data_IF_266598074484
#
_entry.id   IF_266598074484
#
_cell.length_a   1.000
_cell.length_b   1.000
_cell.length_c   1.000
_cell.angle_alpha   90.00
_cell.angle_beta   90.00
_cell.angle_gamma   90.00
#
_symmetry.space_group_name_H-M   'P 1'
#
loop_
_entity.id
_entity.type
_entity.pdbx_description
1 polymer ?
#
# COMPACT_ATOMS: atom_id res chain seq x y z
N UNK A 1 -22.06 76.73 -9.79
CA UNK A 1 -21.33 75.09 -9.35
C UNK A 1 -22.07 74.05 -10.10
N UNK A 2 -21.16 73.82 -11.16
CA UNK A 2 -21.53 72.48 -12.39
C UNK A 2 -20.28 71.70 -12.24
N UNK A 3 -20.09 70.88 -11.37
CA UNK A 3 -19.25 69.80 -11.72
C UNK A 3 -19.14 69.12 -12.81
N UNK A 4 -17.81 69.43 -14.06
CA UNK A 4 -17.60 68.86 -14.75
C UNK A 4 -16.88 67.34 -14.48
N UNK A 5 -18.00 65.80 -14.62
CA UNK A 5 -16.86 65.18 -14.71
C UNK A 5 -16.13 64.57 -15.83
N UNK A 6 -14.63 65.17 -15.94
CA UNK A 6 -14.31 65.01 -16.68
C UNK A 6 -14.10 63.09 -17.07
N UNK A 7 -14.54 62.02 -17.69
CA UNK A 7 -14.38 60.78 -18.20
C UNK A 7 -12.69 61.01 -18.48
N UNK A 8 -12.01 60.25 -17.29
CA UNK A 8 -10.89 59.60 -17.36
C UNK A 8 -10.92 58.30 -18.36
N UNK A 9 -10.82 59.10 -19.76
CA UNK A 9 -10.71 57.28 -20.65
C UNK A 9 -9.48 56.84 -19.54
N UNK A 10 -8.93 55.95 -19.43
CA UNK A 10 -7.62 55.03 -19.11
C UNK A 10 -7.63 54.34 -20.19
N UNK A 11 -6.36 55.07 -20.74
CA UNK A 11 -6.22 54.85 -22.12
C UNK A 11 -5.47 53.11 -22.06
N UNK A 12 -5.85 52.40 -22.32
CA UNK A 12 -5.78 50.76 -22.32
C UNK A 12 -4.11 51.37 -22.82
N UNK A 13 -3.60 50.14 -21.78
CA UNK A 13 -2.11 49.84 -21.74
C UNK A 13 -1.90 49.48 -23.42
N UNK A 14 -1.20 49.91 -24.07
CA UNK A 14 -0.78 49.51 -25.70
C UNK A 14 -1.43 48.02 -26.13
N UNK A 15 -2.12 48.44 -27.43
CA UNK A 15 -2.59 47.54 -28.14
C UNK A 15 -1.51 46.92 -28.39
N UNK A 16 -1.72 45.35 -28.91
CA UNK A 16 -1.74 44.36 -29.62
C UNK A 16 -0.98 45.01 -30.60
N UNK A 17 0.49 44.31 -30.44
CA UNK A 17 1.40 43.99 -31.41
C UNK A 17 2.53 43.30 -30.89
N UNK A 18 2.04 41.92 -30.53
CA UNK A 18 2.65 40.89 -29.75
C UNK A 18 1.82 39.98 -30.23
N UNK A 19 2.33 39.07 -31.30
CA UNK A 19 1.68 38.00 -31.96
C UNK A 19 1.28 36.87 -30.67
N UNK A 20 0.66 35.67 -31.06
CA UNK A 20 -0.27 34.62 -30.92
C UNK A 20 0.60 34.11 -29.33
N UNK A 21 1.73 34.68 -29.00
CA UNK A 21 2.76 34.20 -28.53
C UNK A 21 2.08 34.66 -26.35
N UNK A 22 2.68 33.51 -25.83
CA UNK A 22 1.78 34.42 -24.21
C UNK A 22 3.26 34.31 -23.27
N UNK A 23 3.88 33.35 -23.09
CA UNK A 23 4.73 33.63 -21.75
C UNK A 23 6.37 32.70 -22.96
N UNK A 24 7.29 33.32 -22.37
CA UNK A 24 8.40 32.62 -23.29
C UNK A 24 9.66 34.04 -22.97
N UNK A 25 10.43 33.45 -24.27
CA UNK A 25 11.89 34.31 -24.20
C UNK A 25 12.01 34.68 -25.85
N UNK A 26 12.33 35.53 -26.50
CA UNK A 26 12.57 35.56 -28.35
C UNK A 26 14.03 35.03 -27.71
N UNK A 27 14.08 34.26 -29.57
CA UNK A 27 15.61 34.07 -29.55
C UNK A 27 16.34 34.47 -30.63
N UNK A 28 17.13 35.24 -30.15
CA UNK A 28 18.76 35.57 -31.03
C UNK A 28 19.03 35.49 -32.07
N UNK A 29 18.55 35.23 -33.43
CA UNK A 29 19.28 34.86 -34.60
C UNK A 29 17.82 33.83 -34.77
N UNK A 30 17.09 33.52 -34.66
CA UNK A 30 15.60 33.43 -35.40
C UNK A 30 14.64 34.16 -35.34
N UNK A 31 13.77 34.71 -36.31
CA UNK A 31 12.37 35.13 -36.43
C UNK A 31 11.08 33.78 -35.29
N UNK A 32 11.72 33.60 -33.86
CA UNK A 32 11.15 32.29 -33.45
C UNK A 32 10.68 33.17 -31.82
N UNK A 33 10.09 32.02 -31.16
CA UNK A 33 10.24 32.28 -29.64
C UNK A 33 10.23 31.67 -28.68
N UNK A 34 10.49 30.99 -27.72
CA UNK A 34 10.82 29.34 -26.90
C UNK A 34 9.19 30.04 -25.55
N UNK A 35 8.59 29.42 -25.80
CA UNK A 35 7.27 29.66 -24.90
C UNK A 35 6.29 28.98 -25.05
N UNK A 36 5.09 29.19 -24.29
CA UNK A 36 3.59 29.09 -24.75
C UNK A 36 3.26 30.08 -25.99
N UNK A 37 2.19 29.51 -25.96
CA UNK A 37 1.11 30.00 -27.23
C UNK A 37 -0.27 30.33 -26.41
N UNK A 38 -0.78 31.14 -27.03
CA UNK A 38 -2.79 31.36 -27.05
C UNK A 38 -3.02 29.67 -27.82
N UNK A 39 -3.87 29.44 -26.79
CA UNK A 39 -4.44 27.86 -27.03
C UNK A 39 -5.83 28.37 -28.73
N UNK A 40 -5.61 26.74 -29.60
CA UNK A 40 -6.29 26.49 -30.23
C UNK A 40 -7.97 26.63 -29.88
N UNK A 41 -8.91 27.16 -30.45
CA UNK A 41 -10.57 26.86 -30.05
C UNK A 41 -10.16 25.33 -30.04
N UNK A 42 -10.70 24.83 -28.44
CA UNK A 42 -11.08 23.87 -28.25
C UNK A 42 -10.16 22.91 -27.32
N UNK A 43 -8.91 23.73 -27.22
CA UNK A 43 -7.56 23.57 -26.62
C UNK A 43 -8.08 24.44 -24.92
N UNK A 44 -7.26 23.10 -23.84
CA UNK A 44 -8.15 23.49 -22.62
C UNK A 44 -7.13 24.27 -22.21
N UNK A 45 -5.80 24.52 -22.56
CA UNK A 45 -4.62 25.56 -21.76
C UNK A 45 -3.69 26.12 -22.55
N UNK A 46 -2.88 26.86 -22.33
CA UNK A 46 -1.52 27.10 -23.01
C UNK A 46 -0.86 26.04 -23.55
N UNK A 47 -0.15 25.93 -24.63
CA UNK A 47 0.40 24.39 -24.65
C UNK A 47 1.70 25.04 -25.39
N UNK A 48 2.76 23.82 -25.37
CA UNK A 48 3.94 23.77 -26.29
C UNK A 48 4.04 23.38 -27.69
N UNK A 49 4.48 23.82 -28.64
CA UNK A 49 4.62 24.05 -30.00
C UNK A 49 5.60 22.76 -30.31
N UNK A 50 5.50 21.94 -31.42
CA UNK A 50 6.33 20.72 -31.80
C UNK A 50 7.16 21.04 -33.45
N UNK A 51 6.39 21.87 -33.57
CA UNK A 51 6.61 21.98 -35.12
C UNK A 51 7.67 23.67 -35.75
N UNK A 52 8.80 23.62 -35.53
CA UNK A 52 9.17 24.79 -35.33
C UNK A 52 9.36 25.83 -36.92
N UNK A 53 9.26 24.59 -38.11
CA UNK A 53 9.00 25.38 -39.19
C UNK A 53 7.70 25.73 -39.86
N UNK A 54 6.45 25.57 -38.74
CA UNK A 54 4.61 25.83 -38.88
C UNK A 54 4.63 26.61 -38.64
N UNK A 55 3.33 26.96 -39.45
CA UNK A 55 2.54 28.19 -38.63
C UNK A 55 2.15 28.20 -37.45
N UNK A 56 2.52 29.27 -36.81
CA UNK A 56 1.84 29.39 -35.38
C UNK A 56 0.55 29.16 -34.78
N UNK A 57 0.25 28.75 -33.33
CA UNK A 57 -1.18 28.52 -33.20
C UNK A 57 -1.82 30.30 -33.22
N UNK A 58 -3.43 29.96 -33.36
CA UNK A 58 -3.76 31.37 -33.86
C UNK A 58 -5.46 31.43 -32.92
N UNK A 59 -5.80 31.56 -31.76
CA UNK A 59 -7.14 31.43 -31.00
C UNK A 59 -8.30 30.93 -32.05
N UNK A 60 -8.56 31.16 -33.12
CA UNK A 60 -9.58 31.16 -34.28
C UNK A 60 -9.70 29.85 -34.81
N UNK A 61 -8.48 29.11 -34.72
CA UNK A 61 -8.55 28.16 -35.29
C UNK A 61 -9.21 26.52 -34.48
N UNK A 62 -9.76 26.53 -34.78
CA UNK A 62 -10.65 24.98 -33.65
C UNK A 62 -10.31 24.04 -34.29
N UNK A 63 -9.98 23.14 -33.37
CA UNK A 63 -9.04 22.02 -32.87
C UNK A 63 -10.15 21.16 -32.23
N UNK A 64 -10.10 19.67 -31.84
CA UNK A 64 -10.35 18.49 -31.73
C UNK A 64 -9.63 18.06 -30.75
N UNK A 65 -9.12 18.33 -29.54
CA UNK A 65 -8.13 17.46 -28.72
C UNK A 65 -8.18 16.32 -29.22
N UNK A 66 -6.78 15.39 -28.81
CA UNK A 66 -6.73 13.95 -28.53
C UNK A 66 -5.11 13.78 -27.48
N UNK A 67 -4.93 12.90 -27.97
CA UNK A 67 -3.40 12.23 -26.82
C UNK A 67 -2.48 11.91 -27.56
N UNK A 68 -0.82 12.28 -26.99
CA UNK A 68 -0.07 12.00 -27.61
C UNK A 68 0.47 10.91 -27.25
N UNK A 69 0.91 9.78 -27.59
CA UNK A 69 1.24 8.55 -27.16
C UNK A 69 2.57 7.75 -27.51
N UNK A 70 3.31 8.66 -28.54
CA UNK A 70 4.61 8.30 -29.63
C UNK A 70 5.11 9.49 -29.33
N UNK A 71 6.42 9.30 -29.27
CA UNK A 71 7.81 10.23 -29.29
C UNK A 71 8.43 9.95 -30.52
N UNK A 72 8.85 11.29 -31.69
CA UNK A 72 9.83 11.29 -32.53
C UNK A 72 11.19 10.49 -32.23
N UNK A 73 11.57 9.52 -33.26
CA UNK A 73 13.38 9.42 -32.45
C UNK A 73 13.63 10.41 -33.60
N UNK A 74 14.66 11.36 -32.49
CA UNK A 74 15.75 12.43 -32.75
C UNK A 74 16.89 11.88 -32.40
N UNK A 75 17.92 12.32 -32.83
CA UNK A 75 19.06 12.65 -31.81
C UNK A 75 19.35 13.60 -31.15
N UNK A 76 19.49 13.99 -29.96
CA UNK A 76 19.97 14.95 -28.73
C UNK A 76 20.60 14.25 -27.72
N UNK A 77 21.54 15.38 -26.79
CA UNK A 77 21.68 15.11 -25.66
C UNK A 77 21.03 14.49 -24.79
N UNK A 78 21.66 12.97 -24.00
CA UNK A 78 21.20 12.50 -22.90
C UNK A 78 20.56 12.98 -21.75
N UNK A 79 20.88 13.89 -21.54
CA UNK A 79 20.49 15.12 -20.26
C UNK A 79 19.11 16.41 -20.86
N UNK A 80 19.21 16.29 -22.07
CA UNK A 80 18.01 16.55 -23.15
C UNK A 80 16.62 16.43 -23.30
N UNK A 81 17.22 14.41 -23.03
CA UNK A 81 16.31 13.65 -23.15
C UNK A 81 15.28 13.04 -22.56
N UNK A 82 13.78 13.49 -22.88
CA UNK A 82 12.70 12.57 -21.81
C UNK A 82 11.81 11.65 -22.28
N UNK A 83 11.26 11.09 -22.00
CA UNK A 83 9.98 9.78 -22.20
C UNK A 83 8.59 11.19 -22.27
N UNK A 84 7.62 10.54 -22.38
CA UNK A 84 6.09 11.27 -22.09
C UNK A 84 5.80 11.44 -21.14
N UNK A 85 6.18 10.23 -19.82
CA UNK A 85 6.17 10.45 -18.88
C UNK A 85 6.59 11.86 -17.79
N UNK A 86 8.24 11.51 -18.31
CA UNK A 86 8.90 12.78 -17.97
C UNK A 86 8.81 14.22 -18.55
N UNK A 87 7.78 14.37 -19.62
CA UNK A 87 8.08 15.56 -20.78
C UNK A 87 6.33 15.64 -19.68
N UNK A 88 5.29 15.01 -19.51
CA UNK A 88 4.06 15.49 -18.50
C UNK A 88 4.27 15.98 -17.19
N UNK A 89 5.43 15.38 -16.63
CA UNK A 89 6.10 15.67 -15.33
C UNK A 89 6.66 17.42 -15.05
N UNK A 90 6.92 17.73 -16.82
CA UNK A 90 7.89 19.38 -16.57
C UNK A 90 6.77 20.06 -16.90
N UNK A 91 5.97 19.58 -17.74
CA UNK A 91 4.75 20.70 -17.92
C UNK A 91 3.73 20.78 -16.77
N UNK A 92 3.71 19.59 -16.48
CA UNK A 92 2.66 19.76 -14.82
C UNK A 92 3.12 20.84 -13.73
N UNK A 93 4.60 20.78 -13.99
CA UNK A 93 5.26 21.74 -12.70
C UNK A 93 5.54 23.08 -13.41
N UNK A 94 6.33 23.00 -14.54
CA UNK A 94 7.50 24.36 -15.10
C UNK A 94 6.30 25.14 -16.21
N UNK A 95 5.40 24.35 -17.05
CA UNK A 95 4.94 25.23 -18.63
C UNK A 95 3.61 26.11 -17.29
N UNK A 96 3.61 27.20 -17.47
CA UNK A 96 2.90 28.10 -17.33
C UNK A 96 1.20 28.03 -18.29
N UNK A 97 -0.08 28.17 -17.26
CA UNK A 97 -1.00 27.77 -17.81
C UNK A 97 -1.99 29.37 -17.82
N UNK A 98 -1.01 30.07 -17.55
CA UNK A 98 -1.72 31.81 -17.65
C UNK A 98 -1.56 32.21 -19.26
N UNK A 99 -2.57 32.96 -19.35
CA UNK A 99 -3.00 34.08 -20.51
C UNK A 99 -1.65 34.91 -20.65
N UNK A 100 -1.20 35.70 -19.28
CA UNK A 100 -0.45 36.53 -19.01
C UNK A 100 0.67 37.13 -20.20
N UNK A 101 1.18 38.04 -20.79
CA UNK A 101 2.10 38.22 -21.42
C UNK A 101 3.62 37.98 -20.62
N UNK A 102 4.30 37.63 -20.93
CA UNK A 102 5.91 37.27 -20.40
C UNK A 102 7.08 37.14 -21.73
N UNK A 103 8.28 37.90 -22.11
CA UNK A 103 9.04 37.57 -22.74
C UNK A 103 10.20 37.72 -21.73
N UNK A 104 10.51 37.06 -20.95
CA UNK A 104 11.49 36.69 -19.76
C UNK A 104 11.19 35.21 -19.04
N UNK A 105 10.25 34.95 -19.17
CA UNK A 105 9.76 33.68 -18.85
C UNK A 105 10.94 32.28 -19.12
N UNK A 106 11.43 32.22 -18.46
CA UNK A 106 13.07 31.18 -18.46
C UNK A 106 12.13 29.52 -18.40
N UNK A 107 11.22 29.34 -17.67
CA UNK A 107 10.43 28.20 -17.37
C UNK A 107 9.94 28.12 -18.72
N UNK A 108 9.13 29.09 -19.16
CA UNK A 108 8.07 28.59 -20.39
C UNK A 108 9.23 28.23 -21.37
N UNK A 109 10.31 29.10 -21.97
CA UNK A 109 11.12 28.40 -22.82
C UNK A 109 11.39 27.75 -22.15
N UNK A 110 12.30 26.90 -21.31
CA UNK A 110 13.02 26.14 -21.03
C UNK A 110 12.07 24.34 -21.38
N UNK A 111 10.55 25.04 -21.18
CA UNK A 111 9.85 23.58 -21.59
C UNK A 111 9.33 24.00 -23.13
N UNK A 112 9.29 25.22 -23.36
CA UNK A 112 9.29 24.77 -25.21
C UNK A 112 9.99 24.21 -25.38
N UNK A 113 11.70 24.66 -25.62
CA UNK A 113 12.49 24.27 -25.81
C UNK A 113 12.58 22.45 -25.83
N UNK A 114 12.44 22.10 -24.38
CA UNK A 114 12.41 20.74 -24.32
C UNK A 114 11.33 19.66 -25.20
N UNK A 115 9.91 20.64 -25.40
CA UNK A 115 8.97 20.07 -26.29
C UNK A 115 9.62 19.74 -27.94
N UNK A 116 10.28 21.07 -28.31
CA UNK A 116 10.78 20.95 -29.67
C UNK A 116 11.60 20.17 -29.75
N UNK A 117 13.09 19.53 -28.64
CA UNK A 117 14.00 18.88 -28.50
C UNK A 117 13.61 17.60 -28.56
N UNK A 118 12.34 17.09 -27.83
CA UNK A 118 11.92 15.68 -27.86
C UNK A 118 11.14 15.23 -28.92
N UNK A 119 9.83 15.97 -29.04
CA UNK A 119 8.41 15.88 -30.11
C UNK A 119 8.59 16.73 -30.78
N UNK A 120 10.03 17.52 -31.51
CA UNK A 120 9.65 17.73 -33.11
C UNK A 120 9.17 16.78 -33.99
N UNK A 121 8.17 17.26 -34.58
CA UNK A 121 7.69 16.17 -35.67
C UNK A 121 7.33 16.24 -37.53
N UNK A 122 7.95 17.62 -37.12
CA UNK A 122 7.61 18.30 -39.07
C UNK A 122 8.82 17.13 -39.69
N UNK A 123 8.74 17.50 -40.79
CA UNK A 123 9.58 17.09 -42.08
C UNK A 123 11.30 17.68 -41.86
N UNK A 124 11.58 18.57 -41.15
CA UNK A 124 12.63 18.82 -41.01
C UNK A 124 12.82 18.33 -39.32
N UNK A 125 12.25 18.12 -39.03
CA UNK A 125 12.64 17.77 -37.32
C UNK A 125 14.00 17.87 -36.54
N UNK A 126 14.75 16.97 -37.48
CA UNK A 126 16.11 16.60 -36.87
C UNK A 126 17.08 18.37 -37.18
N UNK A 127 17.34 18.90 -38.18
CA UNK A 127 17.47 20.03 -38.56
C UNK A 127 17.15 21.14 -37.51
N UNK A 128 15.76 20.88 -37.16
CA UNK A 128 15.42 22.39 -36.06
C UNK A 128 15.80 21.96 -34.90
N UNK A 129 15.94 20.29 -35.04
CA UNK A 129 16.38 20.35 -32.94
C UNK A 129 17.93 20.38 -32.96
N UNK A 130 18.86 20.35 -34.17
CA UNK A 130 20.05 20.87 -34.29
C UNK A 130 20.70 22.20 -33.84
N UNK A 131 19.31 23.25 -34.91
CA UNK A 131 19.61 24.31 -34.76
C UNK A 131 19.02 25.64 -33.58
N UNK A 132 18.30 24.67 -33.16
CA UNK A 132 17.50 25.10 -31.53
C UNK A 132 19.03 24.40 -30.33
N UNK A 133 19.40 23.50 -30.35
CA UNK A 133 20.44 23.02 -29.78
C UNK A 133 21.98 24.16 -29.82
N UNK A 134 21.86 24.89 -30.99
CA UNK A 134 22.88 25.96 -31.60
C UNK A 134 22.50 27.24 -31.42
N UNK A 135 21.36 27.23 -31.14
CA UNK A 135 21.06 28.95 -31.10
C UNK A 135 20.03 29.23 -29.90
N UNK A 136 20.20 28.30 -28.94
CA UNK A 136 19.24 28.62 -27.73
C UNK A 136 20.21 28.66 -26.73
N UNK A 137 19.85 30.39 -26.12
CA UNK A 137 20.67 30.61 -24.94
C UNK A 137 21.23 29.46 -24.06
N UNK A 138 22.73 29.74 -22.79
CA UNK A 138 22.90 28.76 -22.45
C UNK A 138 22.01 28.57 -20.81
N UNK A 139 21.39 29.92 -20.83
CA UNK A 139 20.49 29.91 -18.79
C UNK A 139 19.50 29.32 -19.28
N UNK A 140 19.00 29.17 -20.74
CA UNK A 140 17.53 28.30 -21.18
C UNK A 140 17.95 26.92 -21.31
N UNK A 141 18.82 26.34 -22.09
CA UNK A 141 19.21 25.04 -22.13
C UNK A 141 19.63 24.67 -20.08
N UNK A 142 20.41 25.45 -19.47
CA UNK A 142 20.48 24.85 -18.23
C UNK A 142 19.40 24.73 -17.59
N UNK A 143 18.39 25.32 -17.58
CA UNK A 143 17.37 25.36 -16.70
C UNK A 143 16.66 24.30 -17.52
N UNK A 144 16.33 23.88 -18.39
CA UNK A 144 16.09 22.16 -19.25
C UNK A 144 16.68 20.76 -18.67
N UNK A 145 17.77 21.32 -18.82
CA UNK A 145 18.54 19.88 -17.62
C UNK A 145 18.50 19.72 -16.65
N UNK A 146 18.17 20.85 -15.52
CA UNK A 146 17.29 20.76 -14.36
C UNK A 146 16.14 19.93 -14.40
N UNK A 147 15.36 20.67 -15.47
CA UNK A 147 14.06 20.27 -15.05
C UNK A 147 14.08 18.30 -15.82
N UNK A 148 15.06 18.08 -16.56
CA UNK A 148 14.79 16.87 -16.99
C UNK A 148 15.56 15.91 -15.71
N UNK A 149 17.06 16.40 -15.11
CA UNK A 149 17.23 15.60 -13.80
C UNK A 149 16.23 15.31 -13.13
N UNK A 150 14.99 16.48 -12.71
CA UNK A 150 14.14 16.53 -11.82
C UNK A 150 13.35 15.84 -12.41
N UNK A 151 12.90 15.62 -13.49
CA UNK A 151 11.58 14.91 -14.28
C UNK A 151 12.14 13.86 -14.42
N UNK A 152 13.68 13.16 -14.10
CA UNK A 152 14.25 11.29 -14.22
C UNK A 152 14.01 11.01 -12.67
N UNK A 153 13.97 12.26 -11.77
CA UNK A 153 14.17 11.43 -10.59
C UNK A 153 12.67 11.14 -10.13
N UNK A 154 11.97 11.71 -10.65
CA UNK A 154 10.37 11.66 -10.14
C UNK A 154 9.43 10.74 -11.14
N UNK A 155 10.41 10.42 -11.98
CA UNK A 155 9.74 9.80 -12.95
C UNK A 155 10.02 8.06 -12.44
N UNK A 156 8.93 7.25 -11.96
CA UNK A 156 8.59 6.11 -11.44
C UNK A 156 8.34 4.75 -12.85
N UNK A 157 9.29 4.11 -12.49
CA UNK A 157 9.16 2.96 -13.35
C UNK A 157 8.66 1.20 -12.66
N UNK A 158 8.92 1.49 -11.53
CA UNK A 158 9.14 0.15 -10.62
C UNK A 158 8.17 0.27 -9.23
N UNK A 159 7.27 -0.57 -8.98
CA UNK A 159 6.38 -0.79 -7.86
C UNK A 159 6.19 -2.00 -7.16
N UNK A 160 5.83 -2.06 -6.17
CA UNK A 160 5.67 -3.78 -5.52
C UNK A 160 4.47 -3.56 -4.20
N UNK A 161 4.43 -5.09 -4.20
CA UNK A 161 2.68 -4.97 -3.17
C UNK A 161 3.82 -4.96 -1.94
N UNK A 162 4.77 -5.24 -1.64
CA UNK A 162 5.88 -5.66 -0.65
C UNK A 162 5.43 -7.27 0.25
N UNK A 163 5.68 -7.26 1.84
CA UNK A 163 6.20 -8.66 1.84
C UNK A 163 5.05 -8.45 3.02
N UNK A 164 4.73 -9.75 4.00
CA UNK A 164 3.71 -9.84 4.74
C UNK A 164 4.51 -10.32 6.52
N UNK A 165 4.69 -10.43 7.50
CA UNK A 165 4.90 -10.84 8.38
C UNK A 165 3.64 -11.07 9.51
N UNK A 166 3.62 -11.91 10.03
CA UNK A 166 2.85 -12.83 10.63
C UNK A 166 1.72 -13.97 10.22
N UNK A 167 2.51 -14.65 9.41
CA UNK A 167 1.71 -15.93 9.06
C UNK A 167 1.17 -16.96 9.94
N UNK A 168 0.15 -17.12 10.05
CA UNK A 168 -0.61 -18.01 10.72
C UNK A 168 -0.54 -17.44 12.42
N UNK A 169 -0.58 -15.89 12.33
CA UNK A 169 -0.96 -14.51 13.52
C UNK A 169 -1.69 -14.17 13.54
N UNK A 170 -2.13 -13.93 14.93
CA UNK A 170 -3.41 -12.82 14.82
C UNK A 170 -3.06 -11.30 14.55
N UNK A 171 -1.71 -10.94 14.49
CA UNK A 171 -1.40 -9.51 14.13
C UNK A 171 0.19 -9.73 13.06
N UNK A 172 0.35 -8.79 12.58
CA UNK A 172 1.80 -8.84 11.60
C UNK A 172 1.76 -7.27 10.93
N UNK A 173 2.97 -7.18 10.06
CA UNK A 173 3.01 -5.87 9.45
C UNK A 173 3.14 -6.48 7.92
N UNK A 174 2.72 -5.57 6.97
CA UNK A 174 3.06 -5.52 5.70
C UNK A 174 3.67 -4.42 5.68
N UNK A 175 5.48 -5.22 4.84
CA UNK A 175 6.45 -4.31 4.95
C UNK A 175 7.03 -3.93 2.96
N UNK A 176 7.69 -2.98 3.05
CA UNK A 176 8.44 -3.14 1.78
C UNK A 176 7.21 -1.82 0.68
N UNK A 177 6.58 -1.29 0.97
CA UNK A 177 5.83 -0.10 0.64
C UNK A 177 6.70 0.99 -0.76
N UNK A 178 6.23 0.97 -1.29
CA UNK A 178 6.98 2.26 -2.18
C UNK A 178 7.12 2.33 -3.19
N UNK A 179 7.30 3.21 -4.32
CA UNK A 179 7.80 3.20 -5.93
C UNK A 179 8.86 2.97 -6.40
N UNK A 180 9.55 3.08 -7.13
CA UNK A 180 11.09 3.62 -7.75
C UNK A 180 11.25 4.25 -9.12
N UNK A 181 11.85 4.94 -9.17
CA UNK A 181 12.47 5.63 -10.41
C UNK A 181 13.47 4.63 -11.23
N UNK A 182 13.97 5.03 -12.32
CA UNK A 182 15.11 4.65 -12.98
C UNK A 182 16.53 4.07 -12.80
N UNK A 183 16.55 5.19 -11.60
CA UNK A 183 18.03 5.20 -10.86
C UNK A 183 17.64 3.67 -9.73
N UNK A 184 16.71 3.66 -9.39
CA UNK A 184 16.36 2.76 -8.49
C UNK A 184 16.40 3.24 -6.82
N UNK A 185 15.99 4.28 -6.94
CA UNK A 185 15.90 5.37 -5.98
C UNK A 185 14.57 5.26 -5.20
N UNK A 186 13.85 5.39 -4.11
CA UNK A 186 12.26 5.19 -4.20
C UNK A 186 11.72 6.90 -4.55
N UNK A 187 10.81 7.12 -4.80
CA UNK A 187 9.91 8.40 -4.97
C UNK A 187 8.69 8.64 -4.17
N UNK A 188 8.79 9.84 -3.36
CA UNK A 188 8.04 10.53 -2.75
C UNK A 188 6.67 10.80 -3.13
N UNK A 189 5.72 10.83 -2.17
CA UNK A 189 5.32 12.00 -2.82
C UNK A 189 3.33 11.07 -3.92
N UNK A 190 3.95 9.84 -3.36
CA UNK A 190 3.01 9.19 -5.04
C UNK A 190 2.01 8.37 -3.56
N UNK A 191 0.65 8.77 -4.16
CA UNK A 191 -0.31 8.32 -2.94
C UNK A 191 -0.70 6.60 -3.15
N UNK A 192 -0.93 5.76 -2.34
CA UNK A 192 -1.30 4.44 -2.19
C UNK A 192 -1.90 3.78 -1.88
N UNK A 193 -2.71 2.86 -1.67
CA UNK A 193 -3.85 2.24 -1.33
C UNK A 193 -3.67 0.61 -0.99
N UNK A 194 -3.81 0.21 0.19
CA UNK A 194 -3.35 -0.61 0.63
C UNK A 194 -4.98 -1.76 0.56
N UNK A 195 -5.55 -2.58 -0.32
CA UNK A 195 -6.69 -3.06 0.60
C UNK A 195 -6.53 -4.92 0.66
N UNK A 196 -6.76 -5.35 2.04
CA UNK A 196 -7.50 -6.56 2.71
C UNK A 196 -8.16 -7.36 1.79
N UNK A 197 -8.35 -8.20 1.67
CA UNK A 197 -9.93 -9.78 1.54
C UNK A 197 -9.10 -10.06 2.13
N UNK A 198 -10.17 -11.11 3.36
CA UNK A 198 -9.91 -12.08 4.05
C UNK A 198 -10.44 -11.69 5.60
N UNK A 199 -10.34 -12.32 6.79
CA UNK A 199 -10.41 -11.98 7.99
C UNK A 199 -9.28 -10.92 8.72
N UNK A 200 -8.99 -9.53 7.99
CA UNK A 200 -8.24 -9.08 8.74
C UNK A 200 -8.25 -7.87 8.12
N UNK A 201 -7.78 -7.02 9.39
CA UNK A 201 -7.91 -5.44 9.00
C UNK A 201 -6.65 -4.85 9.66
N UNK A 202 -6.14 -3.66 9.08
CA UNK A 202 -5.53 -2.80 9.66
C UNK A 202 -5.59 -1.96 11.00
N UNK A 203 -4.55 -2.23 11.83
CA UNK A 203 -4.96 -1.65 13.36
C UNK A 203 -5.38 -0.16 13.43
N UNK A 204 -4.58 0.97 12.30
CA UNK A 204 -5.10 2.19 12.67
C UNK A 204 -6.13 2.72 11.88
N UNK A 205 -6.47 2.16 11.27
CA UNK A 205 -7.90 2.12 10.49
C UNK A 205 -9.18 1.47 10.95
N UNK A 206 -9.05 0.39 11.61
CA UNK A 206 -9.59 -0.64 12.05
C UNK A 206 -10.75 -1.08 10.83
N UNK A 207 -10.24 -1.01 9.62
CA UNK A 207 -10.82 -1.19 8.14
C UNK A 207 -10.32 -2.11 7.79
N UNK A 208 -10.55 -2.83 6.51
CA UNK A 208 -9.87 -3.38 5.67
C UNK A 208 -8.76 -2.59 4.61
N UNK A 209 -8.86 -1.31 4.78
CA UNK A 209 -8.03 -0.23 4.15
C UNK A 209 -7.56 0.21 4.52
N UNK A 210 -5.93 0.98 3.86
CA UNK A 210 -5.28 1.28 4.51
C UNK A 210 -4.45 2.70 3.35
N UNK A 211 -4.78 3.84 3.51
CA UNK A 211 -3.82 4.62 2.42
C UNK A 211 -3.03 5.60 3.24
N UNK A 212 -1.96 5.40 2.02
CA UNK A 212 -0.59 6.46 2.77
C UNK A 212 -0.20 7.21 0.93
N UNK A 213 1.16 8.05 1.61
CA UNK A 213 1.72 8.53 0.44
C UNK A 213 2.92 8.01 0.68
N UNK A 214 3.96 7.73 -0.49
CA UNK A 214 5.47 6.84 -0.82
C UNK A 214 6.00 8.15 -0.43
N UNK A 215 7.50 7.71 0.14
CA UNK A 215 8.42 8.18 1.02
C UNK A 215 9.69 7.68 -0.08
N UNK A 216 10.77 9.17 0.54
CA UNK A 216 11.81 8.71 -0.09
C UNK A 216 12.64 7.95 -0.19
N UNK A 217 12.41 6.72 1.57
CA UNK A 217 12.65 5.10 1.87
C UNK A 217 11.24 4.45 1.33
N UNK A 218 11.86 3.20 1.84
CA UNK A 218 10.98 2.38 1.80
C UNK A 218 9.73 2.42 3.32
N UNK A 219 8.52 1.98 2.77
CA UNK A 219 8.05 2.35 4.52
C UNK A 219 7.73 0.54 4.52
N UNK A 220 7.45 0.50 5.92
CA UNK A 220 7.23 -0.58 6.45
C UNK A 220 6.76 -0.76 8.40
N UNK A 221 6.38 -1.84 8.77
CA UNK A 221 5.42 -1.44 9.57
C UNK A 221 3.93 -1.17 10.05
N UNK A 222 2.98 -1.55 8.57
CA UNK A 222 2.25 -1.50 8.49
C UNK A 222 1.18 -2.25 9.15
N UNK A 223 0.67 -2.02 10.28
CA UNK A 223 0.16 -3.38 11.25
C UNK A 223 -1.48 -3.59 10.78
N UNK A 224 -1.34 -5.02 10.75
CA UNK A 224 -2.97 -5.53 10.67
C UNK A 224 -2.86 -6.49 11.52
N UNK A 225 -4.33 -6.89 12.21
CA UNK A 225 -4.73 -7.69 12.95
C UNK A 225 -5.93 -8.34 12.52
N UNK A 226 -6.46 -9.88 12.54
CA UNK A 226 -7.06 -10.99 12.03
C UNK A 226 -8.37 -10.52 13.01
N UNK A 227 -9.37 -11.02 12.28
CA UNK A 227 -11.08 -10.70 12.62
C UNK A 227 -11.58 -12.24 12.76
N UNK A 228 -11.25 -12.67 12.13
CA UNK A 228 -11.20 -14.29 11.88
C UNK A 228 -10.54 -15.23 11.63
N UNK A 229 -10.33 -16.84 11.50
CA UNK A 229 -9.97 -17.33 10.75
C UNK A 229 -9.76 -17.82 9.79
N UNK A 230 -8.74 -17.91 9.00
CA UNK A 230 -8.92 -18.29 7.41
C UNK A 230 -7.35 -17.33 6.88
N UNK A 231 -7.92 -17.68 5.20
CA UNK A 231 -6.81 -16.81 4.12
C UNK A 231 -7.01 -15.47 4.05
N UNK A 232 -6.00 -14.75 4.25
CA UNK A 232 -6.16 -12.64 3.77
C UNK A 232 -5.76 -12.94 2.34
N UNK A 233 -5.66 -12.40 1.60
CA UNK A 233 -4.70 -11.58 0.04
C UNK A 233 -5.20 -10.36 0.45
N UNK A 234 -4.06 -9.68 -0.32
CA UNK A 234 -3.84 -8.15 -0.28
C UNK A 234 -3.74 -7.85 -2.10
N UNK A 235 -4.02 -6.57 -2.34
CA UNK A 235 -3.20 -5.78 -3.16
C UNK A 235 -2.89 -4.11 -2.41
N UNK A 236 -2.44 -3.40 -3.17
CA UNK A 236 -1.82 -1.94 -3.44
C UNK A 236 -2.07 -1.70 -4.88
N UNK A 237 -2.87 -0.51 -4.45
CA UNK A 237 -3.49 0.26 -5.16
C UNK A 237 -2.56 1.68 -5.45
N UNK A 238 -1.57 2.12 -6.09
CA UNK A 238 -0.40 3.50 -6.67
C UNK A 238 -0.93 3.88 -7.68
N UNK A 239 -1.16 5.29 -6.99
CA UNK A 239 -1.81 6.24 -8.22
C UNK A 239 -1.05 7.60 -8.24
N UNK A 240 -1.23 8.63 -9.30
CA UNK A 240 -0.24 9.54 -9.98
C UNK A 240 1.21 8.97 -10.11
N UNK A 241 0.91 7.96 -11.00
CA UNK A 241 2.87 7.63 -11.57
C UNK A 241 3.26 8.23 -12.64
N UNK A 242 2.88 9.21 -12.70
CA UNK A 242 2.87 9.82 -13.87
C UNK A 242 2.15 10.45 -14.98
N UNK A 243 1.95 10.64 -16.34
CA UNK A 243 1.41 10.32 -17.31
C UNK A 243 1.32 9.31 -18.19
N UNK A 244 0.59 8.74 -18.97
CA UNK A 244 0.74 7.98 -20.18
C UNK A 244 0.72 8.39 -21.44
N UNK A 245 0.36 9.80 -21.67
CA UNK A 245 0.08 10.41 -22.99
C UNK A 245 0.28 11.75 -22.76
N UNK A 246 0.80 13.29 -23.53
CA UNK A 246 0.37 14.34 -23.53
C UNK A 246 -1.06 14.36 -23.68
N UNK A 247 -1.76 15.79 -23.34
CA UNK A 247 -2.62 16.46 -24.30
C UNK A 247 -2.11 16.92 -25.70
N UNK A 248 -3.04 16.47 -27.11
CA UNK A 248 -2.52 16.63 -28.32
C UNK A 248 -3.50 17.93 -29.28
N UNK A 249 -3.27 18.34 -30.04
CA UNK A 249 -4.04 18.93 -31.23
C UNK A 249 -3.51 19.36 -32.08
N UNK A 250 -3.70 18.94 -33.75
CA UNK A 250 -3.60 19.19 -34.68
C UNK A 250 -3.87 19.80 -35.80
N UNK A 251 -3.76 20.94 -35.94
CA UNK A 251 -4.80 21.67 -36.47
C UNK A 251 -4.76 21.42 -38.32
N UNK A 252 -3.98 20.58 -38.88
CA UNK A 252 -3.75 20.54 -39.85
C UNK A 252 -3.38 21.82 -40.82
N UNK A 253 -3.10 22.00 -42.35
CA UNK A 253 -3.19 22.86 -43.03
C UNK A 253 -1.69 24.00 -43.25
N UNK A 254 -0.13 23.47 -42.13
CA UNK A 254 0.17 23.88 -42.31
C UNK A 254 1.16 24.58 -40.86
N UNK A 255 -0.16 24.61 -40.33
CA UNK A 255 0.12 25.49 -38.86
C UNK A 255 0.59 24.08 -37.64
N UNK A 256 0.89 24.39 -36.87
CA UNK A 256 2.06 23.86 -35.51
C UNK A 256 1.24 23.01 -34.52
N UNK A 257 1.33 21.76 -34.78
CA UNK A 257 0.94 20.68 -33.55
C UNK A 257 0.96 21.28 -32.33
N UNK A 258 0.60 20.78 -31.45
CA UNK A 258 0.65 21.52 -29.93
C UNK A 258 0.38 20.63 -28.80
N UNK A 259 1.19 20.35 -27.56
CA UNK A 259 1.07 19.51 -26.55
C UNK A 259 1.20 20.26 -25.31
N UNK A 260 0.47 19.43 -24.47
CA UNK A 260 0.65 19.91 -23.01
C UNK A 260 -0.03 18.92 -22.04
N UNK A 261 0.32 19.44 -20.67
CA UNK A 261 0.01 18.49 -19.53
C UNK A 261 -1.63 18.12 -19.08
N UNK A 262 -1.67 16.96 -19.95
CA UNK A 262 -3.29 15.91 -19.56
C UNK A 262 -3.43 15.08 -18.45
N UNK A 263 -4.18 15.84 -17.69
CA UNK A 263 -4.50 15.46 -16.16
C UNK A 263 -5.35 14.17 -16.29
N UNK A 264 -6.15 14.19 -17.29
CA UNK A 264 -7.08 12.56 -17.48
C UNK A 264 -6.28 11.31 -17.84
N UNK A 265 -4.45 11.57 -18.22
CA UNK A 265 -4.22 10.80 -18.74
C UNK A 265 -2.93 10.09 -17.82
N UNK A 266 -3.51 10.47 -16.07
CA UNK A 266 -2.53 9.85 -15.53
C UNK A 266 -2.10 8.42 -15.19
N UNK A 267 -1.38 7.80 -14.76
CA UNK A 267 -1.08 6.37 -14.87
C UNK A 267 -1.47 5.93 -13.22
N UNK A 268 -1.94 4.83 -12.92
CA UNK A 268 -1.83 3.78 -11.66
C UNK A 268 -1.71 2.70 -12.32
N UNK A 269 -1.34 1.62 -11.27
CA UNK A 269 -0.60 0.80 -11.07
C UNK A 269 -1.71 -0.20 -9.69
N UNK A 270 -2.00 -1.53 -9.71
CA UNK A 270 -2.32 -2.24 -9.22
C UNK A 270 -1.30 -3.78 -8.78
N UNK A 271 -1.13 -3.69 -7.70
CA UNK A 271 0.20 -5.35 -7.80
C UNK A 271 -0.63 -5.73 -6.14
N UNK A 272 -0.51 -7.22 -6.56
CA UNK A 272 -1.23 -8.42 -5.70
C UNK A 272 -0.18 -8.73 -4.55
N UNK A 273 0.00 -8.62 -3.74
CA UNK A 273 0.59 -9.01 -2.40
C UNK A 273 0.51 -10.62 -2.49
N UNK A 274 1.45 -11.21 -1.75
CA UNK A 274 1.13 -12.84 -1.49
C UNK A 274 -0.27 -12.85 -0.46
N UNK A 275 -0.82 -14.03 -0.51
CA UNK A 275 -1.50 -14.40 0.75
C UNK A 275 -0.99 -14.94 1.50
N UNK A 276 -1.64 -14.78 2.56
CA UNK A 276 -1.16 -15.34 4.09
C UNK A 276 -2.17 -16.08 4.93
N UNK A 277 -2.14 -17.10 5.66
CA UNK A 277 -3.03 -17.40 6.76
C UNK A 277 -2.81 -16.62 7.90
N UNK A 278 -4.53 -16.05 9.01
CA UNK A 278 -4.48 -15.61 9.49
C UNK A 278 -5.04 -16.37 10.50
N UNK A 279 -5.05 -16.18 12.09
CA UNK A 279 -5.15 -17.12 12.91
C UNK A 279 -6.08 -16.22 14.16
N UNK A 280 -7.19 -16.02 14.69
CA UNK A 280 -8.09 -15.51 15.59
C UNK A 280 -8.67 -16.32 17.04
N UNK A 281 -8.31 -16.93 16.94
CA UNK A 281 -8.63 -18.02 18.50
C UNK A 281 -7.57 -19.19 18.23
N UNK A 282 -7.56 -19.59 19.71
CA UNK A 282 -6.58 -20.87 19.80
C UNK A 282 -7.46 -21.92 20.35
N UNK A 283 -7.00 -23.50 20.60
CA UNK A 283 -7.53 -24.63 21.33
C UNK A 283 -7.11 -24.62 22.44
N UNK A 284 -7.20 -24.30 23.72
CA UNK A 284 -6.71 -25.02 24.84
C UNK A 284 -7.02 -26.99 24.40
N UNK A 285 -5.84 -27.33 25.41
CA UNK A 285 -5.69 -28.37 26.24
C UNK A 285 -5.33 -28.62 27.20
N UNK A 286 -5.71 -29.42 27.54
CA UNK A 286 -5.41 -30.25 28.98
C UNK A 286 -5.23 -31.61 29.09
N UNK A 287 -3.44 -32.16 29.43
CA UNK A 287 -3.24 -33.33 29.60
C UNK A 287 -2.73 -33.70 31.16
N UNK A 288 -3.04 -34.30 31.30
CA UNK A 288 -2.93 -35.24 32.73
C UNK A 288 -1.48 -36.44 32.71
N UNK A 289 -1.27 -36.14 33.94
CA UNK A 289 0.36 -37.33 34.18
C UNK A 289 0.07 -38.27 34.89
N UNK A 290 -1.27 -38.61 35.08
CA UNK A 290 -1.59 -40.21 35.54
C UNK A 290 -1.42 -40.96 34.15
N UNK A 291 -0.83 -41.97 34.28
CA UNK A 291 -0.38 -42.47 32.75
C UNK A 291 -1.53 -43.89 32.79
N UNK A 292 -0.89 -45.00 32.47
CA UNK A 292 -2.13 -45.95 32.88
C UNK A 292 -2.15 -45.92 34.00
N UNK A 293 -3.57 -45.94 34.15
CA UNK A 293 -3.77 -46.22 35.81
C UNK A 293 -2.90 -46.86 36.66
N UNK A 294 -3.83 -45.99 37.77
CA UNK A 294 -2.57 -45.31 39.25
C UNK A 294 -3.53 -46.11 40.48
N UNK A 295 -2.86 -47.81 40.55
CA UNK A 295 -3.43 -48.34 41.81
C UNK A 295 -2.93 -47.56 42.86
N UNK A 296 -3.34 -47.24 43.90
CA UNK A 296 -2.98 -45.92 45.44
C UNK A 296 -3.86 -46.98 46.27
N UNK A 297 -2.55 -47.22 47.00
CA UNK A 297 -1.93 -47.98 48.39
C UNK A 297 -2.34 -46.49 49.43
N UNK A 298 -2.49 -45.79 49.09
CA UNK A 298 -2.25 -44.56 49.58
C UNK A 298 -3.36 -43.60 49.81
N UNK A 299 -3.82 -43.42 51.24
CA UNK A 299 -4.71 -41.99 51.58
C UNK A 299 -4.76 -40.88 49.96
N UNK A 300 -3.40 -40.76 49.64
CA UNK A 300 -3.58 -39.57 48.40
C UNK A 300 -2.99 -39.65 47.35
N UNK A 301 -4.55 -40.07 46.27
CA UNK A 301 -3.96 -39.30 45.02
C UNK A 301 -3.65 -37.97 44.72
N UNK A 302 -2.55 -37.76 43.55
CA UNK A 302 -2.13 -36.67 43.24
C UNK A 302 -2.11 -36.49 41.78
N UNK A 303 -2.71 -35.39 40.93
CA UNK A 303 -2.49 -35.46 39.46
C UNK A 303 -1.79 -33.98 39.20
N UNK A 304 -0.96 -34.20 37.95
CA UNK A 304 -0.04 -32.69 37.57
C UNK A 304 -1.38 -32.42 36.14
N UNK A 305 -2.21 -31.68 35.72
CA UNK A 305 -2.30 -30.97 34.94
C UNK A 305 -1.25 -30.25 33.81
N UNK A 306 -1.44 -30.69 32.80
CA UNK A 306 -0.47 -29.48 31.31
C UNK A 306 -1.28 -28.64 30.59
N UNK A 307 -1.54 -27.47 30.96
CA UNK A 307 -2.13 -26.45 29.87
C UNK A 307 -1.32 -26.62 29.18
N UNK A 308 -1.67 -26.69 27.48
CA UNK A 308 -0.84 -25.80 26.48
C UNK A 308 -2.08 -25.97 25.19
N UNK A 309 -2.00 -24.94 23.91
CA UNK A 309 -2.23 -25.01 22.78
C UNK A 309 -2.01 -26.32 22.06
N UNK A 310 -3.33 -26.73 21.52
CA UNK A 310 -3.36 -27.92 20.52
C UNK A 310 -2.37 -27.22 19.32
N UNK A 311 -1.33 -28.48 19.42
CA UNK A 311 -0.38 -28.18 18.46
C UNK A 311 -0.84 -28.21 16.98
N UNK A 312 -1.96 -29.09 16.49
CA UNK A 312 -2.67 -29.16 15.24
C UNK A 312 -3.53 -28.08 14.59
N UNK A 313 -4.00 -27.13 15.64
CA UNK A 313 -4.17 -26.16 15.41
C UNK A 313 -4.04 -24.66 15.67
N UNK A 314 -4.48 -23.77 14.26
CA UNK A 314 -3.38 -22.72 13.94
C UNK A 314 -1.94 -23.00 14.42
N UNK A 315 -1.07 -21.95 15.41
CA UNK A 315 0.14 -22.44 15.25
C UNK A 315 1.17 -22.67 16.64
N UNK A 316 -0.25 -23.71 17.27
CA UNK A 316 -0.18 -24.74 18.12
C UNK A 316 0.53 -23.74 19.53
N UNK A 317 0.72 -22.07 19.33
CA UNK A 317 0.93 -21.43 20.83
C UNK A 317 -0.10 -21.07 21.39
N UNK A 318 -0.55 -20.58 22.76
CA UNK A 318 -1.24 -19.82 23.39
C UNK A 318 -1.60 -18.51 22.72
N UNK A 319 -3.31 -17.99 22.67
CA UNK A 319 -3.11 -17.30 22.24
C UNK A 319 -2.60 -16.01 23.21
N UNK A 320 -2.09 -14.81 22.85
CA UNK A 320 -1.91 -13.75 23.77
C UNK A 320 -2.41 -12.55 23.09
N UNK A 321 -2.86 -11.58 23.97
CA UNK A 321 -3.48 -10.38 23.36
C UNK A 321 -2.35 -9.18 24.31
N UNK A 322 -2.01 -8.44 23.67
CA UNK A 322 -1.14 -7.20 24.28
C UNK A 322 0.21 -8.23 24.91
N UNK A 323 0.97 -9.50 24.18
CA UNK A 323 1.90 -9.68 24.96
C UNK A 323 1.32 -10.51 26.14
N UNK A 324 0.35 -10.53 26.65
CA UNK A 324 -0.49 -11.81 27.87
C UNK A 324 -1.10 -12.52 27.20
N UNK A 325 -0.75 -13.81 27.49
CA UNK A 325 -1.61 -15.15 27.50
C UNK A 325 -3.17 -14.47 27.77
N UNK A 326 -3.81 -15.35 27.51
CA UNK A 326 -5.81 -15.13 27.22
C UNK A 326 -5.93 -16.35 28.23
N UNK A 327 -6.42 -16.36 29.17
CA UNK A 327 -6.47 -16.81 30.66
C UNK A 327 -7.96 -18.03 30.27
N UNK A 328 -7.21 -19.20 30.38
CA UNK A 328 -8.44 -20.39 30.05
C UNK A 328 -8.66 -21.16 31.89
N UNK A 329 -10.28 -21.43 32.21
CA UNK A 329 -10.37 -21.85 32.98
C UNK A 329 -10.23 -23.60 33.24
N UNK A 330 -9.88 -24.28 33.60
CA UNK A 330 -10.06 -25.44 34.03
C UNK A 330 -10.76 -26.25 35.05
N UNK A 331 -11.55 -27.21 34.31
CA UNK A 331 -12.10 -27.74 35.81
C UNK A 331 -12.27 -29.16 35.37
N UNK A 332 -11.56 -29.61 36.99
CA UNK A 332 -11.73 -31.47 36.98
C UNK A 332 -12.47 -31.77 37.97
N UNK A 333 -13.27 -33.04 37.77
CA UNK A 333 -13.68 -33.82 38.63
C UNK A 333 -13.38 -34.95 38.75
N UNK A 334 -12.67 -35.80 40.04
CA UNK A 334 -12.38 -37.27 40.21
C UNK A 334 -13.86 -37.88 40.59
N UNK A 335 -13.85 -38.75 40.15
CA UNK A 335 -14.76 -40.13 40.34
C UNK A 335 -14.52 -41.44 41.18
N UNK A 336 -14.88 -41.56 42.27
CA UNK A 336 -14.82 -43.39 42.36
C UNK A 336 -15.86 -43.72 41.82
N UNK A 337 -15.02 -44.88 41.43
CA UNK A 337 -15.69 -46.25 40.93
C UNK A 337 -16.18 -47.91 41.65
N UNK A 338 -15.75 -47.84 42.85
CA UNK A 338 -15.87 -48.53 43.80
C UNK A 338 -14.64 -48.93 44.23
N UNK A 339 -14.77 -50.38 45.20
CA UNK A 339 -13.21 -51.34 45.14
C UNK A 339 -12.93 -52.19 44.29
N UNK A 340 -13.58 -52.69 43.27
CA UNK A 340 -13.29 -53.63 42.16
C UNK A 340 -13.03 -52.80 40.63
N UNK A 341 -11.51 -52.86 40.11
CA UNK A 341 -11.25 -52.41 39.14
C UNK A 341 -12.75 -52.55 38.06
N UNK A 342 -12.72 -51.47 37.28
CA UNK A 342 -13.61 -51.16 36.24
C UNK A 342 -13.04 -51.24 34.70
N UNK A 343 -13.75 -51.96 33.66
CA UNK A 343 -12.95 -51.90 32.49
C UNK A 343 -12.93 -49.89 31.80
N UNK A 344 -12.20 -49.73 31.38
CA UNK A 344 -12.00 -48.38 31.03
C UNK A 344 -13.04 -48.13 30.04
N UNK A 345 -13.66 -46.88 29.97
CA UNK A 345 -14.77 -45.98 29.38
C UNK A 345 -14.51 -44.56 28.53
N UNK A 346 -14.96 -44.04 27.80
CA UNK A 346 -15.03 -42.84 27.47
C UNK A 346 -15.76 -41.65 28.17
N UNK A 347 -16.87 -42.59 29.15
CA UNK A 347 -17.86 -41.88 29.60
C UNK A 347 -18.00 -42.26 31.19
N UNK A 348 -18.24 -41.31 31.91
CA UNK A 348 -18.46 -41.36 33.47
C UNK A 348 -19.16 -42.50 34.28
N UNK A 349 -19.86 -43.75 34.76
CA UNK A 349 -20.54 -44.52 34.94
C UNK A 349 -21.53 -43.39 35.49
N UNK A 350 -22.87 -44.15 35.36
CA UNK A 350 -24.22 -42.85 35.97
C UNK A 350 -24.46 -43.07 37.31
N UNK A 351 -23.61 -43.96 38.21
CA UNK A 351 -23.58 -44.19 39.40
C UNK A 351 -22.36 -44.06 40.23
N UNK A 352 -21.48 -43.52 39.33
CA UNK A 352 -19.74 -43.20 39.87
C UNK A 352 -20.39 -41.80 40.75
N UNK A 353 -19.78 -41.89 41.88
CA UNK A 353 -19.46 -40.90 42.98
C UNK A 353 -18.62 -39.56 42.82
N UNK A 354 -18.82 -38.21 42.68
CA UNK A 354 -17.71 -37.39 42.50
C UNK A 354 -16.93 -37.19 43.92
N UNK A 355 -16.02 -37.88 43.62
CA UNK A 355 -14.95 -37.58 44.93
C UNK A 355 -14.29 -36.03 45.51
N UNK A 356 -13.82 -35.60 44.46
CA UNK A 356 -13.36 -34.12 44.79
C UNK A 356 -13.55 -33.28 43.38
N UNK A 357 -13.54 -32.27 43.42
CA UNK A 357 -13.81 -31.20 42.18
C UNK A 357 -12.11 -29.92 42.16
N UNK A 358 -11.59 -30.23 41.23
CA UNK A 358 -10.49 -28.74 41.42
C UNK A 358 -10.43 -27.84 40.07
N UNK A 359 -10.18 -26.66 40.21
CA UNK A 359 -10.26 -25.73 39.17
C UNK A 359 -9.31 -24.75 39.29
N UNK A 360 -9.09 -24.09 38.02
CA UNK A 360 -7.27 -23.54 37.62
C UNK A 360 -7.52 -22.49 36.64
N UNK A 361 -6.97 -21.57 36.37
CA UNK A 361 -6.75 -20.22 35.41
C UNK A 361 -5.25 -20.49 34.82
N UNK A 362 -5.44 -21.07 33.72
CA UNK A 362 -3.69 -21.26 33.36
C UNK A 362 -4.18 -20.05 32.04
N UNK A 363 -2.96 -19.30 32.23
CA UNK A 363 -2.20 -18.55 30.98
C UNK A 363 -0.77 -19.03 30.13
N UNK A 364 -0.28 -19.91 30.55
CA UNK A 364 0.49 -20.93 29.62
C UNK A 364 1.14 -22.55 30.09
N UNK A 365 1.12 -22.07 31.41
CA UNK A 365 1.33 -23.57 32.38
C UNK A 365 0.66 -23.09 33.60
N UNK A 366 -0.47 -24.03 33.60
CA UNK A 366 -1.12 -24.26 34.87
C UNK A 366 -0.46 -26.08 35.90
N UNK A 367 0.31 -25.48 36.87
CA UNK A 367 0.43 -26.46 37.48
C UNK A 367 0.16 -26.36 39.13
N UNK A 368 -0.78 -26.90 39.27
CA UNK A 368 -1.90 -27.16 40.71
C UNK A 368 -1.41 -28.58 41.41
N UNK A 369 -0.71 -28.47 42.65
CA UNK A 369 -0.55 -29.21 43.37
C UNK A 369 -1.07 -29.10 44.74
N UNK A 370 -2.78 -29.33 45.04
CA UNK A 370 -3.74 -28.95 46.07
C UNK A 370 -3.58 -30.77 46.67
N UNK A 371 -3.21 -30.53 47.72
CA UNK A 371 -3.41 -31.82 48.37
C UNK A 371 -4.79 -31.28 49.70
N UNK A 372 -5.86 -32.01 49.55
CA UNK A 372 -6.50 -32.31 50.53
C UNK A 372 -6.86 -32.67 51.32
N UNK A 373 -6.60 -32.38 52.98
CA UNK A 373 -6.35 -33.49 53.75
C UNK A 373 -7.96 -33.75 54.42
N UNK A 374 -8.77 -34.78 53.62
CA UNK A 374 -9.88 -35.91 53.95
C UNK A 374 -10.03 -36.38 53.04
N UNK A 375 -10.24 -37.93 52.32
CA UNK A 375 -11.03 -39.11 51.55
C UNK A 375 -10.16 -38.61 49.53
N UNK A 376 -9.41 -39.01 49.21
CA UNK A 376 -9.65 -39.54 47.74
C UNK A 376 -9.53 -38.90 46.60
N UNK A 377 -8.84 -37.80 46.98
CA UNK A 377 -7.14 -36.96 46.53
C UNK A 377 -7.23 -37.87 44.47
N UNK A 378 -6.94 -37.00 43.65
CA UNK A 378 -6.91 -36.70 42.33
C UNK A 378 -6.40 -36.77 41.27
N UNK A 379 -6.51 -37.38 39.87
CA UNK A 379 -5.58 -38.04 39.05
C UNK A 379 -6.54 -37.85 37.73
N UNK A 380 -6.37 -36.91 36.66
CA UNK A 380 -7.18 -36.41 35.79
C UNK A 380 -6.82 -36.39 34.17
N UNK A 381 -7.06 -37.46 33.60
CA UNK A 381 -6.44 -37.38 32.31
C UNK A 381 -7.28 -37.24 30.74
N UNK A 382 -7.10 -36.52 29.94
CA UNK A 382 -7.74 -35.86 28.84
C UNK A 382 -7.25 -36.05 27.70
N UNK A 383 -7.28 -36.61 26.72
CA UNK A 383 -7.44 -36.32 25.13
C UNK A 383 -7.97 -37.76 24.64
N UNK A 384 -8.57 -38.25 23.94
CA UNK A 384 -8.37 -39.35 23.36
C UNK A 384 -8.45 -40.92 23.76
N UNK A 385 -9.57 -41.58 24.17
CA UNK A 385 -9.45 -42.92 24.12
C UNK A 385 -8.14 -43.82 24.71
N UNK A 386 -8.00 -44.69 25.26
CA UNK A 386 -7.25 -45.25 25.48
C UNK A 386 -6.43 -46.17 27.40
N UNK A 387 -7.17 -46.80 27.48
CA UNK A 387 -5.91 -47.24 28.95
C UNK A 387 -6.47 -48.63 28.48
N UNK A 388 -4.75 -49.99 29.09
CA UNK A 388 -5.49 -51.07 29.16
C UNK A 388 -4.87 -51.58 30.60
N UNK A 389 -5.70 -52.23 31.23
CA UNK A 389 -5.36 -53.63 32.08
C UNK A 389 -4.27 -54.02 32.88
N UNK A 390 -4.78 -54.24 34.22
CA UNK A 390 -4.33 -54.90 35.61
C UNK A 390 -2.95 -54.84 36.38
N UNK A 391 -3.71 -54.45 38.16
CA UNK A 391 -3.29 -55.19 38.99
C UNK A 391 -4.26 -55.19 39.89
N UNK A 392 -5.02 -56.31 40.67
CA UNK A 392 -5.74 -56.70 41.93
C UNK A 392 -5.58 -55.73 43.03
N UNK A 393 -6.27 -55.14 44.10
CA UNK A 393 -6.16 -54.23 44.84
C UNK A 393 -6.24 -52.79 45.01
N UNK A 394 -7.07 -52.18 44.11
CA UNK A 394 -7.32 -50.80 43.54
C UNK A 394 -8.89 -50.32 43.49
N UNK A 395 -8.98 -49.10 44.33
CA UNK A 395 -10.02 -48.32 43.58
C UNK A 395 -10.08 -47.71 43.08
N UNK A 396 -11.05 -48.09 41.34
CA UNK A 396 -10.66 -47.49 40.69
C UNK A 396 -11.41 -45.99 40.39
N UNK A 397 -10.83 -45.06 39.90
CA UNK A 397 -11.73 -43.37 39.50
C UNK A 397 -11.21 -43.25 38.33
N UNK A 398 -12.29 -42.67 37.94
CA UNK A 398 -12.02 -41.96 36.30
C UNK A 398 -12.24 -40.45 36.37
N UNK A 399 -12.60 -39.71 35.52
CA UNK A 399 -11.84 -38.38 36.00
C UNK A 399 -13.04 -37.59 34.44
N UNK A 400 -13.02 -36.54 34.69
CA UNK A 400 -14.42 -35.33 33.47
C UNK A 400 -13.36 -33.98 33.97
N UNK A 401 -13.06 -33.61 32.96
CA UNK A 401 -12.88 -31.74 32.63
C UNK A 401 -13.47 -31.34 31.84
N UNK A 402 -13.82 -29.90 32.03
CA UNK A 402 -14.32 -29.35 30.97
C UNK A 402 -12.95 -27.87 30.82
N UNK A 403 -13.66 -27.35 29.79
CA UNK A 403 -12.75 -25.99 29.71
C UNK A 403 -13.49 -24.86 29.28
N UNK A 404 -13.38 -23.84 29.89
CA UNK A 404 -13.67 -22.65 29.42
C UNK A 404 -13.04 -21.82 29.28
N UNK A 405 -13.11 -20.50 27.96
CA UNK A 405 -12.50 -19.83 27.79
C UNK A 405 -13.21 -18.57 28.17
N UNK A 406 -12.90 -17.37 28.77
CA UNK A 406 -13.53 -16.07 28.88
C UNK A 406 -12.91 -15.00 28.09
N UNK A 407 -12.89 -14.53 26.84
CA UNK A 407 -12.29 -13.50 25.91
C UNK A 407 -13.29 -12.90 26.39
N UNK A 408 -13.04 -11.47 27.75
CA UNK A 408 -13.52 -10.35 27.44
C UNK A 408 -12.85 -9.53 26.54
N UNK A 409 -13.66 -9.14 25.48
CA UNK A 409 -13.28 -8.59 24.29
C UNK A 409 -12.54 -7.11 24.86
#
# INVERSE_FOLDING_TARGET
MVVVCASLTVLAPASVAAGSWVRGVPINGLSGWLGTWIPYSGQPVPGLCIQADAVNPAAEVVVTPSQLRAQPSLARPADLSVDIAQMAYIMKWYTPTSLEFSNTDVDAAATAFLAHVNFENSRNAQANVNELLQLTPAHIQNRARQMVAEAKAAGVVGWRAGSVTGERMRFGTIDGIGVKNGAGAYVAGKPFTITLNGPAVFETTGTNTYTGTTASTRIDGIKWRSTANGTVSYHVDYADLGASALGYASPGGGRQDVIWFDSSSLRSETVAGPSFEVIFDFQPIATSNVGTSKVIDSTTLVDTITASADPNYGDGKWLEIDGKPVPVVYEGTAYALGEEPVDPRDEVPADARAVATAGGVSGRDWKSSRSSKRLASIAATLSGSIVRTWARNAIPACFQCSCSSKAVV
#
